data_IF_834088469905
#
_entry.id   IF_834088469905
#
_cell.length_a   1.000
_cell.length_b   1.000
_cell.length_c   1.000
_cell.angle_alpha   90.00
_cell.angle_beta   90.00
_cell.angle_gamma   90.00
#
_symmetry.space_group_name_H-M   'P 1'
#
loop_
_entity.id
_entity.type
_entity.pdbx_description
1 polymer ?
#
# COMPACT_ATOMS: atom_id res chain seq x y z
N UNK A 1 -0.23 -20.69 13.36
CA UNK A 1 -1.85 -19.78 13.59
C UNK A 1 -1.52 -19.73 15.16
N UNK A 2 -1.25 -18.37 16.19
CA UNK A 2 -1.69 -18.36 17.32
C UNK A 2 -2.74 -17.35 17.37
N UNK A 3 -4.09 -17.91 18.07
CA UNK A 3 -5.48 -17.25 17.82
C UNK A 3 -5.29 -16.70 19.21
N UNK A 4 -5.18 -15.72 19.37
CA UNK A 4 -5.15 -14.39 20.23
C UNK A 4 -6.75 -13.82 20.11
N UNK A 5 -7.94 -14.02 20.66
CA UNK A 5 -8.95 -12.94 20.94
C UNK A 5 -9.05 -12.44 21.73
N UNK A 6 -9.63 -11.35 22.71
CA UNK A 6 -10.64 -10.82 23.84
C UNK A 6 -11.82 -10.64 23.15
N UNK A 7 -12.70 -11.47 23.64
CA UNK A 7 -14.29 -11.90 24.16
C UNK A 7 -15.12 -10.63 24.83
N UNK A 8 -15.53 -9.32 24.22
CA UNK A 8 -16.39 -8.49 25.10
C UNK A 8 -17.60 -9.34 25.41
N UNK A 9 -19.02 -9.08 26.81
CA UNK A 9 -19.34 -10.06 26.57
C UNK A 9 -21.01 -9.43 27.54
N UNK A 10 -21.54 -10.34 26.95
CA UNK A 10 -23.45 -9.91 27.46
C UNK A 10 -24.02 -11.58 27.91
N UNK A 11 -25.11 -11.33 28.97
CA UNK A 11 -25.81 -12.40 29.41
C UNK A 11 -26.84 -12.97 28.85
N UNK A 12 -26.99 -13.97 27.99
CA UNK A 12 -28.12 -14.91 27.32
C UNK A 12 -28.66 -15.81 28.22
N UNK A 13 -30.06 -15.91 29.17
CA UNK A 13 -30.73 -17.05 29.95
C UNK A 13 -31.25 -17.65 28.57
N UNK A 14 -31.19 -19.15 28.28
CA UNK A 14 -32.02 -19.69 27.77
C UNK A 14 -32.63 -21.17 27.89
N UNK A 15 -33.64 -21.56 28.44
CA UNK A 15 -33.48 -22.63 28.91
C UNK A 15 -32.62 -23.54 29.81
N UNK A 16 -32.77 -22.92 31.55
CA UNK A 16 -32.99 -23.36 32.75
C UNK A 16 -31.07 -23.90 32.51
N UNK A 17 -29.98 -22.62 31.69
CA UNK A 17 -28.69 -23.02 32.06
C UNK A 17 -28.48 -22.10 31.90
N UNK A 18 -27.72 -21.10 32.71
CA UNK A 18 -26.86 -19.30 32.47
C UNK A 18 -25.67 -19.84 31.82
N UNK A 19 -25.23 -19.28 30.49
CA UNK A 19 -23.56 -19.09 30.73
C UNK A 19 -23.71 -17.84 30.43
N UNK A 20 -22.36 -17.31 31.75
CA UNK A 20 -22.53 -16.02 31.65
C UNK A 20 -20.83 -15.74 31.84
N UNK A 21 -20.59 -14.62 30.82
CA UNK A 21 -19.11 -14.51 30.51
C UNK A 21 -18.61 -13.00 31.36
N UNK A 22 -17.47 -13.01 32.11
CA UNK A 22 -17.26 -11.61 32.55
C UNK A 22 -16.08 -11.04 32.39
N UNK A 23 -15.83 -9.49 32.27
CA UNK A 23 -14.57 -9.03 31.81
C UNK A 23 -14.08 -8.67 33.69
N UNK A 24 -13.09 -8.83 33.96
CA UNK A 24 -12.71 -8.01 35.01
C UNK A 24 -10.87 -7.75 33.82
N UNK A 25 -10.85 -6.07 34.12
CA UNK A 25 -10.05 -5.72 33.23
C UNK A 25 -8.48 -5.95 33.43
N UNK A 26 -8.29 -7.28 33.25
CA UNK A 26 -6.50 -8.32 33.12
C UNK A 26 -6.69 -9.23 33.19
N UNK A 27 -7.99 -10.38 33.32
CA UNK A 27 -7.97 -11.51 33.21
C UNK A 27 -9.11 -12.11 32.50
N UNK A 28 -8.97 -12.80 31.23
CA UNK A 28 -10.06 -13.41 30.62
C UNK A 28 -10.18 -14.76 30.98
N UNK A 29 -11.42 -14.94 31.83
CA UNK A 29 -12.01 -15.67 32.07
C UNK A 29 -13.51 -15.92 31.30
N UNK A 30 -13.67 -17.47 30.75
CA UNK A 30 -14.28 -18.01 30.51
C UNK A 30 -16.12 -18.36 31.79
N UNK A 31 -16.76 -17.85 32.15
CA UNK A 31 -17.56 -18.30 33.49
C UNK A 31 -18.88 -19.29 32.90
N UNK A 32 -19.47 -20.24 33.45
CA UNK A 32 -20.32 -21.20 32.93
C UNK A 32 -21.23 -21.58 34.17
N UNK A 33 -22.04 -20.41 34.24
CA UNK A 33 -23.34 -20.70 35.60
C UNK A 33 -23.89 -21.95 35.19
N UNK A 34 -24.05 -22.59 36.46
CA UNK A 34 -25.36 -23.92 36.50
C UNK A 34 -26.66 -23.20 37.72
N UNK A 35 -27.74 -24.25 37.69
CA UNK A 35 -28.57 -23.58 38.38
C UNK A 35 -28.87 -22.96 39.49
N UNK A 36 -27.52 -23.07 40.28
CA UNK A 36 -27.64 -23.37 41.58
C UNK A 36 -27.87 -21.75 42.57
N UNK A 37 -27.00 -20.65 41.41
CA UNK A 37 -26.94 -19.42 42.19
C UNK A 37 -25.33 -18.96 42.70
N UNK A 38 -24.86 -20.39 42.75
CA UNK A 38 -22.89 -20.37 42.69
C UNK A 38 -22.53 -20.06 41.68
N UNK A 39 -22.05 -19.03 41.31
CA UNK A 39 -21.22 -18.80 40.29
C UNK A 39 -19.57 -19.23 40.87
N UNK A 40 -19.74 -20.68 39.98
CA UNK A 40 -18.07 -21.34 40.23
C UNK A 40 -17.36 -20.50 39.61
N UNK A 41 -16.31 -19.61 39.71
CA UNK A 41 -15.03 -19.45 39.02
C UNK A 41 -14.78 -20.34 38.44
N UNK A 42 -14.42 -20.77 36.89
CA UNK A 42 -13.64 -21.52 36.33
C UNK A 42 -12.77 -20.10 36.11
N UNK A 43 -11.79 -19.78 36.92
CA UNK A 43 -10.55 -18.51 37.30
C UNK A 43 -9.75 -19.56 37.19
N UNK A 44 -9.35 -20.43 37.19
CA UNK A 44 -8.01 -21.23 37.20
C UNK A 44 -7.58 -20.66 35.34
N UNK A 45 -6.49 -19.40 34.99
CA UNK A 45 -5.82 -19.60 33.69
C UNK A 45 -5.33 -21.10 33.42
N UNK A 46 -6.67 -21.52 32.66
CA UNK A 46 -6.10 -22.24 31.91
C UNK A 46 -5.69 -22.27 30.87
N UNK A 47 -4.15 -22.30 30.37
CA UNK A 47 -4.14 -22.48 29.06
C UNK A 47 -4.20 -23.28 28.26
N UNK A 48 -5.39 -23.11 28.02
CA UNK A 48 -5.59 -23.67 26.64
C UNK A 48 -4.40 -24.26 25.90
N UNK A 49 -4.86 -25.65 25.94
CA UNK A 49 -3.37 -26.38 25.28
C UNK A 49 -3.51 -26.43 23.91
N UNK A 50 -2.61 -25.46 22.77
CA UNK A 50 -2.99 -25.34 21.28
C UNK A 50 -4.16 -26.43 20.40
N UNK A 51 -4.17 -27.79 21.23
CA UNK A 51 -4.42 -28.56 20.63
C UNK A 51 -6.08 -28.88 21.36
N UNK A 52 -6.65 -27.88 21.92
CA UNK A 52 -8.29 -27.54 22.46
C UNK A 52 -9.21 -27.00 21.46
N UNK A 53 -8.41 -26.41 20.93
CA UNK A 53 -8.51 -25.46 19.23
C UNK A 53 -8.55 -25.88 18.04
N UNK A 54 -9.23 -26.11 17.41
CA UNK A 54 -9.37 -26.92 15.74
C UNK A 54 -10.30 -25.76 15.34
N UNK A 55 -9.67 -25.58 13.92
CA UNK A 55 -10.28 -24.90 12.82
C UNK A 55 -11.19 -25.60 12.25
N UNK A 56 -12.69 -25.32 12.12
CA UNK A 56 -13.35 -25.86 11.35
C UNK A 56 -13.19 -26.24 10.03
N UNK A 57 -12.33 -25.41 9.52
CA UNK A 57 -12.17 -25.75 7.87
C UNK A 57 -10.87 -25.08 7.94
N UNK A 58 -9.46 -26.00 7.49
CA UNK A 58 -8.13 -25.44 7.22
C UNK A 58 -7.93 -24.47 6.33
N UNK A 59 -8.46 -24.50 5.29
CA UNK A 59 -8.61 -23.51 3.68
C UNK A 59 -9.38 -22.73 3.72
N UNK A 60 -10.20 -22.68 5.02
CA UNK A 60 -10.82 -21.49 5.74
C UNK A 60 -11.24 -20.77 6.84
N UNK A 61 -10.08 -20.35 7.13
CA UNK A 61 -10.17 -19.96 9.03
C UNK A 61 -11.16 -19.46 9.37
N UNK A 62 -11.90 -18.59 8.53
CA UNK A 62 -12.98 -17.54 8.77
C UNK A 62 -14.41 -18.65 9.25
N UNK A 63 -14.11 -19.66 8.85
CA UNK A 63 -15.37 -20.51 8.76
C UNK A 63 -15.79 -20.60 10.41
N UNK A 64 -14.86 -20.47 11.65
CA UNK A 64 -14.92 -20.42 12.67
C UNK A 64 -13.89 -21.51 13.62
N UNK A 65 -13.96 -21.43 14.67
CA UNK A 65 -13.00 -22.65 15.51
C UNK A 65 -14.16 -23.50 16.45
N UNK A 66 -13.68 -24.65 16.57
CA UNK A 66 -14.09 -25.76 17.62
C UNK A 66 -13.40 -25.90 18.56
N UNK A 67 -13.88 -25.06 19.58
CA UNK A 67 -13.19 -25.24 21.71
C UNK A 67 -13.64 -26.27 21.57
N UNK A 68 -13.25 -27.37 22.09
CA UNK A 68 -13.42 -28.54 23.18
C UNK A 68 -12.76 -28.46 24.19
N UNK A 69 -14.04 -28.40 25.10
CA UNK A 69 -13.56 -28.18 26.53
C UNK A 69 -13.93 -29.66 27.18
N UNK A 70 -12.80 -30.13 28.19
CA UNK A 70 -12.53 -31.29 28.55
C UNK A 70 -13.25 -30.74 30.40
N UNK A 71 -13.34 -31.78 30.90
CA UNK A 71 -13.88 -32.15 32.10
C UNK A 71 -15.61 -31.30 33.06
N UNK A 72 -16.20 -30.93 31.87
CA UNK A 72 -17.32 -31.02 32.43
C UNK A 72 -18.07 -32.53 32.52
N UNK A 73 -18.61 -33.14 33.49
CA UNK A 73 -19.31 -33.85 34.08
C UNK A 73 -19.50 -35.10 33.25
N UNK A 74 -18.91 -36.13 33.75
CA UNK A 74 -18.99 -37.80 33.50
C UNK A 74 -19.48 -37.80 32.11
N UNK A 75 -18.19 -38.09 31.24
CA UNK A 75 -18.26 -38.90 30.02
C UNK A 75 -18.28 -37.94 28.41
N UNK A 76 -18.67 -36.80 28.28
CA UNK A 76 -19.07 -35.75 27.44
C UNK A 76 -18.46 -34.28 27.08
N UNK A 77 -17.60 -34.66 26.27
CA UNK A 77 -16.66 -33.52 25.36
C UNK A 77 -17.77 -32.48 25.05
N UNK A 78 -17.56 -31.37 25.66
CA UNK A 78 -18.43 -29.78 25.34
C UNK A 78 -17.52 -29.94 24.18
N UNK A 79 -18.40 -29.88 22.84
CA UNK A 79 -17.95 -28.98 21.58
C UNK A 79 -18.61 -28.16 21.22
N UNK A 80 -17.82 -26.58 21.60
CA UNK A 80 -18.28 -25.29 21.03
C UNK A 80 -18.21 -24.75 19.48
N UNK A 81 -19.04 -24.81 18.58
CA UNK A 81 -18.92 -23.84 17.44
C UNK A 81 -19.16 -22.61 17.61
N UNK A 82 -17.51 -21.95 17.25
CA UNK A 82 -17.53 -20.46 17.75
C UNK A 82 -17.35 -19.88 15.83
N UNK A 83 -18.48 -19.17 15.63
CA UNK A 83 -18.47 -18.62 13.81
C UNK A 83 -17.97 -17.01 13.98
N UNK A 84 -16.91 -17.42 13.19
CA UNK A 84 -17.00 -15.52 12.86
C UNK A 84 -17.98 -14.83 12.20
N UNK A 85 -18.60 -13.84 12.42
CA UNK A 85 -19.80 -12.72 12.44
C UNK A 85 -18.84 -11.28 12.16
N UNK A 86 -19.81 -10.80 11.18
CA UNK A 86 -19.64 -9.57 11.37
C UNK A 86 -20.62 -9.04 12.24
N UNK A 87 -21.33 -9.31 13.16
CA UNK A 87 -22.48 -8.67 13.98
C UNK A 87 -21.67 -8.34 15.62
N UNK A 88 -21.71 -7.75 15.96
CA UNK A 88 -20.98 -7.35 17.23
C UNK A 88 -21.88 -7.54 18.90
N UNK A 89 -22.97 -8.31 18.00
CA UNK A 89 -24.22 -9.42 19.02
C UNK A 89 -24.11 -10.73 18.98
N UNK A 90 -23.99 -11.08 20.16
CA UNK A 90 -24.01 -12.44 20.47
C UNK A 90 -25.20 -13.37 19.87
N UNK A 91 -24.76 -13.66 18.40
CA UNK A 91 -26.56 -14.25 17.96
C UNK A 91 -25.78 -16.15 18.62
N UNK A 92 -26.78 -16.71 19.74
CA UNK A 92 -26.63 -18.30 20.39
C UNK A 92 -27.30 -18.81 19.06
N UNK A 93 -27.24 -19.69 18.45
CA UNK A 93 -27.98 -20.59 17.38
C UNK A 93 -27.51 -22.22 18.41
N UNK A 94 -29.59 -22.46 18.55
CA UNK A 94 -29.35 -23.80 19.02
C UNK A 94 -29.28 -24.79 18.16
N UNK A 95 -29.63 -24.93 17.35
CA UNK A 95 -29.81 -25.87 16.18
C UNK A 95 -28.48 -25.48 14.81
N UNK A 96 -26.92 -26.22 15.51
CA UNK A 96 -26.25 -26.61 14.90
C UNK A 96 -26.14 -28.21 14.64
N UNK A 97 -25.33 -28.65 13.58
CA UNK A 97 -25.50 -30.02 13.70
C UNK A 97 -24.71 -30.67 15.12
N UNK A 98 -24.03 -29.91 16.14
CA UNK A 98 -23.50 -29.92 17.31
C UNK A 98 -23.53 -28.85 18.02
N UNK A 99 -23.97 -29.22 19.27
CA UNK A 99 -24.45 -29.01 20.57
C UNK A 99 -24.81 -27.15 20.72
N UNK A 100 -23.60 -26.46 20.51
CA UNK A 100 -23.49 -24.96 20.63
C UNK A 100 -22.60 -24.13 19.60
N UNK A 101 -23.79 -23.69 19.10
CA UNK A 101 -22.96 -22.29 17.84
C UNK A 101 -22.87 -20.93 18.80
N UNK A 102 -21.93 -20.09 18.76
CA UNK A 102 -21.57 -18.84 19.31
C UNK A 102 -21.04 -17.52 17.76
N UNK A 103 -21.82 -17.27 17.71
CA UNK A 103 -22.13 -16.07 16.31
C UNK A 103 -21.16 -14.90 17.29
N UNK A 104 -19.86 -14.20 16.56
CA UNK A 104 -19.55 -13.27 17.13
C UNK A 104 -18.13 -12.56 16.63
N UNK A 105 -18.00 -11.79 16.06
CA UNK A 105 -16.79 -10.99 15.59
C UNK A 105 -15.38 -10.98 16.32
N UNK A 106 -15.49 -11.13 17.38
CA UNK A 106 -14.31 -11.26 18.76
C UNK A 106 -14.13 -12.75 18.19
N UNK A 107 -14.72 -14.06 17.57
CA UNK A 107 -14.12 -15.16 17.24
C UNK A 107 -13.61 -15.21 15.73
N UNK A 108 -13.78 -14.12 15.34
CA UNK A 108 -13.01 -13.90 13.72
C UNK A 108 -11.58 -13.92 13.98
N UNK A 109 -10.59 -14.97 13.19
CA UNK A 109 -9.07 -14.94 13.45
C UNK A 109 -8.75 -13.70 13.54
N UNK A 110 -7.96 -12.95 14.23
CA UNK A 110 -7.15 -11.75 13.77
C UNK A 110 -6.15 -12.17 13.01
N UNK A 111 -6.36 -12.24 11.56
CA UNK A 111 -5.43 -12.63 10.89
C UNK A 111 -4.03 -11.77 11.01
N UNK A 112 -3.23 -12.59 11.70
CA UNK A 112 -1.73 -11.75 12.19
C UNK A 112 -1.77 -11.55 10.35
N UNK A 113 -1.10 -10.60 10.12
CA UNK A 113 -0.41 -10.00 9.43
C UNK A 113 0.98 -11.16 9.31
N UNK A 114 1.52 -11.03 7.57
CA UNK A 114 2.78 -11.00 7.87
C UNK A 114 3.82 -10.07 8.73
N UNK A 115 4.63 -11.37 10.09
CA UNK A 115 5.27 -9.83 10.40
C UNK A 115 5.71 -8.52 10.78
N UNK A 116 5.89 -8.52 9.28
CA UNK A 116 6.48 -7.54 9.12
C UNK A 116 5.23 -6.40 9.15
N UNK A 117 3.93 -6.42 9.07
CA UNK A 117 2.69 -5.59 9.27
C UNK A 117 2.22 -5.51 10.64
N UNK A 118 2.85 -6.15 11.33
CA UNK A 118 3.13 -5.57 13.53
C UNK A 118 4.06 -4.96 13.70
N UNK A 119 5.37 -5.39 12.95
CA UNK A 119 6.12 -4.06 13.21
C UNK A 119 5.57 -2.94 12.41
N UNK A 120 4.92 -2.74 11.17
CA UNK A 120 4.43 -1.50 11.10
C UNK A 120 3.84 -0.95 12.03
N UNK A 121 2.68 -1.71 12.51
CA UNK A 121 1.79 -1.44 13.87
C UNK A 121 2.63 -1.00 14.87
N UNK A 122 3.79 -0.95 15.17
CA UNK A 122 4.52 -0.72 16.08
C UNK A 122 4.84 0.60 15.97
N UNK A 123 5.45 0.98 14.61
CA UNK A 123 5.90 2.40 13.87
C UNK A 123 5.27 3.06 13.27
N UNK A 124 3.96 2.80 13.34
CA UNK A 124 3.21 3.91 13.11
C UNK A 124 2.84 5.41 12.88
N UNK A 125 2.99 5.46 14.39
CA UNK A 125 3.14 7.06 14.85
C UNK A 125 4.33 7.72 13.95
N UNK A 126 5.71 7.60 14.17
CA UNK A 126 6.79 7.93 13.61
C UNK A 126 7.04 7.79 11.69
N UNK A 127 6.36 6.41 11.56
CA UNK A 127 6.39 6.27 10.06
C UNK A 127 5.27 7.63 9.59
N UNK A 128 4.41 7.82 10.45
CA UNK A 128 3.07 8.77 9.95
C UNK A 128 3.38 9.89 9.90
N UNK A 129 3.79 10.47 10.85
CA UNK A 129 4.45 11.93 10.81
C UNK A 129 5.35 11.65 9.70
N UNK A 130 6.13 10.97 9.35
CA UNK A 130 7.61 11.03 8.30
C UNK A 130 6.48 11.10 6.91
N UNK A 131 5.88 10.08 6.84
CA UNK A 131 4.63 10.57 5.30
C UNK A 131 4.03 11.80 4.88
N UNK A 132 3.78 12.18 6.33
CA UNK A 132 2.77 13.51 5.89
C UNK A 132 4.03 14.68 5.50
N UNK A 133 4.78 14.49 5.82
CA UNK A 133 5.85 15.72 6.17
C UNK A 133 6.26 15.49 4.22
N UNK A 134 6.62 14.52 4.40
CA UNK A 134 7.03 14.07 2.94
C UNK A 134 5.60 13.83 1.31
N UNK A 135 4.51 13.77 2.23
CA UNK A 135 3.48 14.21 1.27
C UNK A 135 2.91 15.83 1.02
N UNK A 136 3.52 16.45 2.19
CA UNK A 136 3.53 18.07 2.12
C UNK A 136 4.75 18.46 1.05
N UNK A 137 5.48 17.81 0.99
CA UNK A 137 6.81 18.13 0.50
C UNK A 137 6.39 17.53 -1.08
N UNK A 138 5.79 16.79 -1.12
CA UNK A 138 5.45 16.15 -2.96
C UNK A 138 4.43 17.04 -3.40
N UNK A 139 3.38 17.49 -2.82
CA UNK A 139 2.53 18.34 -3.21
C UNK A 139 2.91 19.47 -3.37
N UNK A 140 3.95 20.33 -3.01
CA UNK A 140 4.20 21.93 -2.62
C UNK A 140 5.62 21.65 -3.89
N UNK A 141 6.35 20.83 -3.76
CA UNK A 141 7.65 21.01 -4.25
C UNK A 141 8.37 19.75 -5.06
N UNK A 142 7.08 18.70 -5.33
CA UNK A 142 7.63 17.46 -5.95
C UNK A 142 7.50 17.05 -7.24
N UNK A 143 7.37 18.61 -8.26
CA UNK A 143 7.58 18.56 -9.55
C UNK A 143 8.86 19.34 -9.73
N UNK A 144 9.21 20.32 -8.80
CA UNK A 144 10.15 21.08 -8.80
C UNK A 144 11.30 20.61 -8.33
N UNK A 145 11.68 19.89 -8.11
CA UNK A 145 12.92 18.59 -7.42
C UNK A 145 12.47 17.25 -8.00
N UNK A 146 12.10 17.09 -9.14
CA UNK A 146 11.55 16.01 -10.16
C UNK A 146 12.87 14.67 -9.75
N UNK A 147 14.20 15.40 -9.51
CA UNK A 147 15.35 14.38 -9.17
C UNK A 147 15.22 13.37 -7.89
N UNK A 148 15.02 14.76 -7.08
CA UNK A 148 15.07 14.13 -5.52
C UNK A 148 13.54 13.29 -5.37
N UNK A 149 12.75 13.73 -6.09
CA UNK A 149 11.55 13.13 -5.77
C UNK A 149 11.21 11.88 -6.73
N UNK A 150 11.97 11.82 -7.68
CA UNK A 150 12.22 10.49 -7.93
C UNK A 150 13.30 8.73 -7.17
N UNK A 151 14.02 9.88 -6.86
CA UNK A 151 14.78 8.81 -5.93
C UNK A 151 14.28 9.02 -4.65
N UNK A 152 13.28 9.93 -3.42
CA UNK A 152 12.67 9.31 -2.56
C UNK A 152 11.58 8.15 -3.03
N UNK A 153 10.90 8.11 -4.30
CA UNK A 153 9.67 7.59 -4.84
C UNK A 153 10.23 6.09 -4.86
N UNK A 154 11.59 6.30 -5.51
CA UNK A 154 12.57 4.66 -5.76
C UNK A 154 12.97 4.41 -4.24
N UNK A 155 12.96 4.50 -3.78
CA UNK A 155 13.42 4.18 -2.22
C UNK A 155 12.58 3.62 -1.59
N UNK A 156 11.17 3.78 -1.55
CA UNK A 156 9.78 3.98 -1.16
C UNK A 156 8.88 2.79 -1.55
N UNK A 157 9.16 2.60 -3.34
CA UNK A 157 8.95 1.06 -3.59
C UNK A 157 9.77 0.30 -3.91
N UNK A 158 11.23 0.39 -3.83
CA UNK A 158 12.13 -0.83 -3.76
C UNK A 158 12.25 -1.25 -2.58
N UNK A 159 12.19 -0.99 -1.78
CA UNK A 159 11.73 -0.94 0.00
C UNK A 159 10.63 -1.93 -0.01
N UNK A 160 9.23 -1.19 0.20
CA UNK A 160 8.05 -2.11 -0.23
C UNK A 160 7.91 -3.39 -0.85
N UNK A 161 8.40 -3.29 -2.31
CA UNK A 161 8.47 -4.41 -3.34
C UNK A 161 9.27 -5.27 -2.63
N UNK A 162 10.80 -4.80 -2.13
CA UNK A 162 11.22 -6.00 -1.86
C UNK A 162 10.87 -7.24 0.04
N UNK A 163 10.59 -6.08 0.80
CA UNK A 163 9.62 -6.35 2.14
C UNK A 163 8.29 -7.02 2.19
N UNK A 164 8.00 -6.84 0.61
CA UNK A 164 6.54 -7.71 0.40
C UNK A 164 6.92 -9.07 0.34
N UNK A 165 7.73 -9.19 -1.05
CA UNK A 165 8.67 -10.30 -1.40
C UNK A 165 9.06 -11.21 -0.96
N UNK A 166 9.70 -11.01 0.25
CA UNK A 166 10.80 -11.23 0.83
C UNK A 166 9.94 -12.18 2.12
N UNK A 167 9.21 -10.61 2.77
CA UNK A 167 7.92 -10.78 3.95
C UNK A 167 7.28 -12.04 3.42
N UNK A 168 6.56 -12.53 2.48
CA UNK A 168 5.57 -13.30 2.46
C UNK A 168 6.93 -14.88 1.87
N UNK A 169 7.53 -14.79 1.49
CA UNK A 169 8.44 -15.77 0.81
C UNK A 169 9.36 -16.62 1.53
N UNK A 170 9.42 -16.04 2.81
CA UNK A 170 10.29 -16.29 3.62
C UNK A 170 9.83 -16.42 5.38
N UNK A 171 9.35 -15.44 5.78
CA UNK A 171 8.55 -15.63 6.95
C UNK A 171 7.77 -16.26 7.27
N UNK A 172 7.79 -17.35 8.00
CA UNK A 172 6.80 -18.04 8.80
C UNK A 172 6.37 -17.27 10.34
N UNK A 173 4.94 -17.47 10.12
CA UNK A 173 3.96 -16.97 11.25
C UNK A 173 4.67 -16.83 12.86
N UNK A 174 5.63 -18.01 12.84
CA UNK A 174 6.49 -17.89 14.04
C UNK A 174 8.21 -17.94 14.03
N UNK A 175 8.38 -16.95 12.93
CA UNK A 175 9.43 -16.51 12.92
C UNK A 175 9.89 -15.79 14.10
N UNK A 176 10.83 -15.84 14.69
CA UNK A 176 11.65 -14.49 15.23
C UNK A 176 11.55 -13.17 14.92
N UNK A 177 11.45 -12.26 16.25
CA UNK A 177 11.28 -10.59 16.15
C UNK A 177 13.00 -10.32 14.96
N UNK A 178 13.72 -10.62 15.86
CA UNK A 178 15.10 -10.72 15.09
C UNK A 178 15.14 -10.79 13.04
N UNK A 179 14.53 -11.95 12.70
CA UNK A 179 14.44 -11.95 11.46
C UNK A 179 13.56 -10.93 10.73
N UNK A 180 12.73 -10.29 11.44
CA UNK A 180 11.47 -9.50 10.84
C UNK A 180 12.46 -8.29 10.67
N UNK A 181 13.17 -7.89 11.44
CA UNK A 181 14.49 -6.79 11.43
C UNK A 181 15.02 -6.87 10.21
N UNK A 182 16.04 -8.05 10.30
CA UNK A 182 16.97 -8.10 9.39
C UNK A 182 16.57 -8.23 8.00
N UNK A 183 15.41 -8.34 7.39
CA UNK A 183 14.38 -8.68 6.25
C UNK A 183 13.82 -6.62 6.45
N UNK A 184 13.85 -6.20 7.13
CA UNK A 184 13.83 -4.64 7.08
C UNK A 184 14.56 -4.10 6.68
N UNK A 185 16.15 -4.01 7.33
CA UNK A 185 17.15 -3.23 7.27
C UNK A 185 17.83 -4.00 5.66
N UNK A 186 17.72 -5.26 5.26
CA UNK A 186 18.02 -5.06 3.78
C UNK A 186 17.13 -4.15 2.86
N UNK A 187 15.90 -4.80 3.66
CA UNK A 187 14.91 -3.78 2.36
C UNK A 187 15.16 -2.61 2.21
N UNK A 188 15.69 -1.72 3.54
CA UNK A 188 16.07 -0.37 3.36
C UNK A 188 17.33 -0.74 2.48
N UNK A 189 18.02 -0.92 2.71
CA UNK A 189 19.70 -1.51 1.88
C UNK A 189 19.21 -1.68 0.29
N UNK A 190 18.37 -2.68 -0.06
CA UNK A 190 17.91 -2.52 -1.51
C UNK A 190 17.27 -1.34 -2.37
N UNK A 191 16.54 -0.56 -0.88
CA UNK A 191 15.91 0.56 -1.14
C UNK A 191 16.67 1.51 -1.72
N UNK A 192 18.13 1.73 -1.44
CA UNK A 192 18.98 2.87 -1.35
C UNK A 192 19.80 2.40 -2.49
N UNK A 193 19.95 1.32 -3.06
CA UNK A 193 20.85 0.76 -4.26
C UNK A 193 19.52 0.98 -5.61
N UNK A 194 18.76 1.16 -5.29
CA UNK A 194 17.49 1.14 -6.27
C UNK A 194 17.10 2.77 -6.53
N UNK A 195 16.88 3.66 -5.18
CA UNK A 195 17.15 4.94 -5.54
C UNK A 195 18.53 4.95 -6.26
N UNK A 196 19.78 5.15 -5.69
CA UNK A 196 20.94 5.54 -6.24
C UNK A 196 20.95 5.29 -7.93
N UNK A 197 20.45 3.80 -8.26
CA UNK A 197 20.53 3.37 -9.74
C UNK A 197 19.41 4.21 -10.34
N UNK A 198 18.09 5.12 -9.81
CA UNK A 198 17.85 5.86 -10.40
C UNK A 198 18.13 7.16 -10.54
N UNK A 199 18.65 7.02 -9.62
CA UNK A 199 19.89 8.83 -9.25
C UNK A 199 20.39 8.68 -10.77
N UNK A 200 21.41 8.00 -10.40
CA UNK A 200 22.17 7.85 -11.97
C UNK A 200 21.48 7.45 -13.37
N UNK A 201 20.77 7.13 -13.33
CA UNK A 201 20.17 6.43 -14.62
C UNK A 201 18.51 7.10 -14.99
N UNK A 202 18.38 8.56 -15.54
CA UNK A 202 17.30 9.41 -16.17
C UNK A 202 16.71 8.83 -16.60
N UNK A 203 16.14 7.84 -17.44
CA UNK A 203 15.43 7.42 -18.10
C UNK A 203 14.66 6.10 -16.93
N UNK A 204 15.02 5.34 -15.60
CA UNK A 204 15.25 4.47 -14.85
C UNK A 204 14.03 5.41 -14.21
N UNK A 205 14.48 6.70 -13.60
CA UNK A 205 13.54 7.73 -13.33
C UNK A 205 12.33 7.89 -13.32
N UNK A 206 12.32 8.30 -14.91
CA UNK A 206 11.17 8.64 -15.56
C UNK A 206 10.03 7.59 -15.58
N UNK A 207 10.65 6.31 -15.60
CA UNK A 207 9.99 5.30 -15.46
C UNK A 207 9.30 4.51 -14.57
N UNK A 208 10.14 5.09 -13.58
CA UNK A 208 9.36 4.51 -11.82
C UNK A 208 8.75 5.47 -11.82
N UNK A 209 8.78 7.19 -11.84
CA UNK A 209 7.22 7.75 -11.78
C UNK A 209 6.40 7.43 -12.72
N UNK A 210 6.10 7.09 -13.71
CA UNK A 210 4.72 6.50 -14.26
C UNK A 210 4.39 5.11 -13.39
N UNK A 211 5.56 4.50 -13.23
CA UNK A 211 5.22 2.97 -12.64
C UNK A 211 4.85 3.12 -11.09
N UNK A 212 4.16 4.01 -10.40
CA UNK A 212 3.90 4.63 -8.83
C UNK A 212 3.20 5.06 -9.06
N UNK A 213 2.75 5.76 -10.31
CA UNK A 213 1.03 6.59 -10.32
C UNK A 213 0.85 5.48 -10.81
N UNK A 214 0.71 4.66 -11.70
CA UNK A 214 0.10 3.17 -11.54
C UNK A 214 -0.59 2.34 -10.76
N UNK A 215 0.38 2.34 -9.98
CA UNK A 215 0.43 1.62 -9.00
C UNK A 215 -0.53 2.17 -7.37
N UNK A 216 -0.22 3.29 -7.51
CA UNK A 216 -1.05 4.26 -6.83
C UNK A 216 -2.64 4.49 -7.01
N UNK A 217 -2.78 3.94 -8.48
CA UNK A 217 -3.99 4.67 -8.80
C UNK A 217 -5.26 2.96 -8.88
N UNK A 218 -4.32 2.45 -9.28
CA UNK A 218 -4.83 0.86 -8.74
C UNK A 218 -5.22 0.50 -7.61
N UNK A 219 -4.19 1.17 -6.52
CA UNK A 219 -4.75 0.90 -5.25
C UNK A 219 -5.68 1.42 -4.82
N UNK A 220 -5.99 2.73 -5.55
CA UNK A 220 -6.92 3.43 -5.06
C UNK A 220 -8.44 3.05 -5.56
N UNK A 221 -8.50 2.90 -6.79
CA UNK A 221 -9.42 1.89 -7.20
C UNK A 221 -9.81 0.55 -6.81
N UNK A 222 -8.87 0.09 -6.34
CA UNK A 222 -9.06 -1.39 -5.96
C UNK A 222 -10.39 -1.60 -4.95
N UNK A 223 -10.52 -0.84 -3.97
CA UNK A 223 -11.54 -0.66 -2.93
C UNK A 223 -12.88 -0.48 -3.09
N UNK A 224 -13.04 0.15 -4.51
CA UNK A 224 -13.64 0.79 -5.34
C UNK A 224 -14.50 -0.50 -5.62
N UNK A 225 -13.87 -1.10 -6.73
CA UNK A 225 -14.04 -2.70 -7.55
C UNK A 225 -14.27 -3.39 -7.11
N UNK A 226 -13.94 -4.09 -6.03
CA UNK A 226 -14.10 -4.69 -4.94
C UNK A 226 -15.15 -5.95 -4.77
N UNK A 227 -15.99 -5.00 -4.69
CA UNK A 227 -17.47 -5.58 -4.65
C UNK A 227 -17.92 -6.39 -5.80
N UNK A 228 -17.86 -6.14 -7.08
CA UNK A 228 -18.00 -6.35 -8.47
C UNK A 228 -17.64 -7.89 -8.78
N UNK A 229 -16.70 -7.88 -7.95
CA UNK A 229 -15.55 -9.26 -8.48
C UNK A 229 -15.69 -10.82 -7.39
N UNK A 230 -16.59 -11.49 -7.48
CA UNK A 230 -16.70 -12.31 -6.35
C UNK A 230 -16.22 -13.56 -6.55
N UNK A 231 -15.37 -13.71 -7.41
CA UNK A 231 -14.46 -14.89 -8.52
C UNK A 231 -12.73 -15.32 -7.79
N UNK A 232 -12.78 -16.20 -7.18
CA UNK A 232 -11.25 -16.63 -6.82
C UNK A 232 -10.59 -16.95 -8.39
N UNK A 233 -9.46 -16.12 -8.52
CA UNK A 233 -8.19 -16.16 -8.30
C UNK A 233 -8.17 -14.60 -7.75
N UNK A 234 -9.37 -13.81 -7.05
CA UNK A 234 -9.28 -12.42 -6.78
C UNK A 234 -7.45 -11.65 -6.94
N UNK A 235 -6.79 -12.17 -5.73
CA UNK A 235 -5.63 -11.68 -5.68
C UNK A 235 -4.15 -11.72 -6.36
N UNK A 236 -4.42 -12.63 -7.54
CA UNK A 236 -3.84 -12.99 -8.37
C UNK A 236 -3.72 -12.23 -9.56
N UNK A 237 -5.43 -11.66 -9.74
CA UNK A 237 -6.08 -10.85 -10.97
C UNK A 237 -5.37 -9.62 -10.26
N UNK A 238 -5.73 -8.88 -9.12
CA UNK A 238 -5.30 -7.63 -8.47
C UNK A 238 -3.68 -7.29 -8.97
N UNK A 239 -3.09 -8.26 -8.32
CA UNK A 239 -1.24 -8.17 -8.20
C UNK A 239 -1.19 -7.76 -9.80
N UNK A 240 -1.79 -8.64 -10.84
CA UNK A 240 -1.51 -8.42 -12.18
C UNK A 240 -2.42 -7.47 -12.46
N UNK A 241 -2.77 -6.72 -12.47
CA UNK A 241 -3.97 -5.68 -12.52
C UNK A 241 -2.68 -4.48 -12.34
N UNK A 242 -2.24 -4.39 -10.70
CA UNK A 242 -1.40 -3.69 -10.29
C UNK A 242 -0.45 -3.25 -11.15
N UNK A 243 0.36 -4.22 -11.33
CA UNK A 243 2.00 -4.76 -12.35
C UNK A 243 1.73 -4.43 -14.07
N UNK A 244 0.70 -4.67 -14.60
CA UNK A 244 0.42 -4.71 -15.72
C UNK A 244 -0.20 -2.53 -16.10
N UNK A 245 -0.65 -2.39 -15.04
CA UNK A 245 -0.82 -0.83 -14.83
C UNK A 245 0.28 0.13 -14.65
N UNK A 246 1.20 -0.17 -13.59
CA UNK A 246 2.16 0.02 -13.35
C UNK A 246 3.22 0.14 -14.44
N UNK A 247 3.48 -1.02 -15.48
CA UNK A 247 3.83 -1.07 -16.24
C UNK A 247 3.67 0.05 -17.73
N UNK A 248 2.89 0.35 -17.85
CA UNK A 248 1.61 0.57 -18.84
C UNK A 248 2.00 2.22 -18.67
N UNK A 249 1.97 2.63 -17.84
CA UNK A 249 1.85 4.14 -17.21
C UNK A 249 3.68 4.35 -16.85
N UNK A 250 4.47 3.63 -16.73
CA UNK A 250 5.72 3.50 -16.64
C UNK A 250 6.75 3.53 -17.98
N UNK A 251 5.83 3.13 -19.32
CA UNK A 251 6.19 3.39 -20.48
C UNK A 251 5.30 4.58 -21.28
N UNK A 252 4.27 4.98 -20.66
CA UNK A 252 3.55 6.35 -21.24
C UNK A 252 4.64 7.75 -20.49
N UNK A 253 5.01 7.39 -18.89
CA UNK A 253 5.61 8.64 -18.72
C UNK A 253 7.07 8.68 -19.38
N UNK A 254 7.61 7.91 -19.67
CA UNK A 254 8.83 8.13 -21.11
C UNK A 254 8.53 9.05 -22.23
N UNK A 255 7.23 9.12 -22.51
CA UNK A 255 6.93 10.02 -23.69
C UNK A 255 6.29 11.32 -22.96
N UNK A 256 5.46 11.15 -21.94
CA UNK A 256 4.90 12.34 -21.02
C UNK A 256 5.46 12.76 -20.03
N UNK A 257 6.65 12.89 -19.81
CA UNK A 257 7.18 12.92 -18.65
C UNK A 257 6.78 14.41 -17.97
N UNK A 258 6.44 15.39 -18.71
CA UNK A 258 6.09 16.80 -17.92
C UNK A 258 4.30 16.83 -16.77
N UNK A 259 3.67 16.07 -17.56
CA UNK A 259 2.03 15.46 -17.19
C UNK A 259 2.05 14.22 -16.24
N UNK A 260 3.12 13.29 -16.66
CA UNK A 260 3.26 12.55 -15.32
C UNK A 260 3.85 12.98 -14.20
N UNK A 261 4.60 13.82 -14.68
CA UNK A 261 5.78 13.71 -13.53
C UNK A 261 4.71 15.21 -12.14
N UNK A 262 3.99 16.18 -12.58
CA UNK A 262 2.90 16.49 -12.04
C UNK A 262 1.89 15.61 -11.51
N UNK A 263 1.46 14.88 -12.41
CA UNK A 263 0.24 14.35 -11.56
C UNK A 263 0.69 12.94 -10.60
N UNK A 264 2.11 12.16 -11.01
CA UNK A 264 2.10 11.18 -10.10
C UNK A 264 2.76 12.18 -8.81
N UNK A 265 3.47 13.25 -8.78
CA UNK A 265 3.90 13.68 -6.99
C UNK A 265 2.61 14.16 -6.93
N UNK A 266 1.53 14.84 -7.54
CA UNK A 266 0.55 15.30 -6.57
C UNK A 266 -0.24 14.25 -6.05
N UNK A 267 -0.21 13.12 -7.05
CA UNK A 267 -1.23 11.54 -6.32
C UNK A 267 -0.61 11.23 -5.32
N UNK A 268 0.81 10.72 -5.19
CA UNK A 268 1.81 10.02 -4.27
C UNK A 268 1.42 11.19 -3.09
N UNK A 269 1.48 13.02 -3.11
CA UNK A 269 1.82 13.32 -2.05
C UNK A 269 0.39 13.50 -1.48
N UNK A 270 -0.54 13.52 -2.37
CA UNK A 270 -1.83 13.71 -1.47
C UNK A 270 -2.08 11.97 -0.94
N UNK A 271 -1.68 11.15 -1.48
CA UNK A 271 -1.69 9.66 -0.69
C UNK A 271 -1.27 9.40 0.07
N UNK A 272 0.16 9.73 0.63
CA UNK A 272 1.02 10.02 1.79
C UNK A 272 0.69 10.93 3.10
N UNK A 273 -0.07 12.11 2.69
CA UNK A 273 -0.90 12.99 3.60
C UNK A 273 -2.14 12.46 3.88
N UNK A 274 -2.80 11.83 3.61
CA UNK A 274 -3.87 11.23 4.00
C UNK A 274 -4.30 10.22 4.28
N UNK A 275 -2.88 8.82 3.69
CA UNK A 275 -3.43 7.71 4.27
C UNK A 275 -2.92 7.79 5.76
N UNK A 276 -1.76 7.77 6.23
CA UNK A 276 -1.12 8.18 7.53
C UNK A 276 -2.52 9.10 8.83
N UNK A 277 -3.26 9.32 8.22
CA UNK A 277 -4.30 10.36 9.01
C UNK A 277 -5.59 9.33 9.37
N UNK A 278 -5.48 8.33 8.51
CA UNK A 278 -6.27 7.27 8.34
C UNK A 278 -5.51 6.22 9.35
N UNK A 279 -4.61 6.13 9.76
CA UNK A 279 -4.10 5.22 10.78
C UNK A 279 -4.24 6.05 12.01
N UNK A 280 -4.05 7.06 12.82
CA UNK A 280 -4.25 7.74 13.55
C UNK A 280 -5.69 7.91 13.90
N UNK A 281 -6.82 8.21 12.87
CA UNK A 281 -7.96 7.97 13.32
C UNK A 281 -8.78 7.06 13.09
N UNK A 282 -8.13 6.13 12.43
CA UNK A 282 -8.81 4.92 12.13
C UNK A 282 -9.80 5.28 10.89
N UNK A 283 -10.43 3.98 10.57
CA UNK A 283 -11.53 3.70 9.64
C UNK A 283 -10.99 3.61 8.12
N UNK A 284 -9.84 3.90 8.10
CA UNK A 284 -9.01 3.57 6.62
C UNK A 284 -9.06 1.88 6.69
N UNK A 285 -10.03 1.15 5.83
CA UNK A 285 -9.54 -0.12 5.12
C UNK A 285 -8.05 -0.07 4.71
N UNK A 286 -7.42 -1.86 5.38
CA UNK A 286 -5.70 -1.72 5.10
C UNK A 286 -6.12 -2.40 3.79
N UNK A 287 -6.12 -2.26 2.97
CA UNK A 287 -6.06 -2.45 1.62
C UNK A 287 -5.46 -4.35 1.07
N UNK A 288 -4.64 -4.89 1.96
CA UNK A 288 -4.12 -5.99 2.03
C UNK A 288 -5.12 -7.02 2.74
N UNK A 289 -5.91 -6.27 4.02
CA UNK A 289 -6.71 -6.54 4.57
C UNK A 289 -8.42 -7.39 3.55
N UNK A 290 -8.77 -6.23 3.10
CA UNK A 290 -9.89 -6.32 2.34
C UNK A 290 -9.45 -7.61 1.08
N UNK A 291 -8.61 -7.45 0.73
CA UNK A 291 -8.08 -8.68 -0.27
C UNK A 291 -8.54 -10.37 0.07
N UNK A 292 -7.77 -10.22 1.39
CA UNK A 292 -7.74 -11.62 2.28
C UNK A 292 -9.17 -11.55 2.66
N UNK A 293 -10.03 -10.76 3.11
CA UNK A 293 -10.98 -11.06 3.61
C UNK A 293 -12.15 -11.64 2.60
N UNK A 294 -11.62 -10.95 1.10
CA UNK A 294 -12.60 -10.89 -0.34
C UNK A 294 -12.19 -12.20 -0.43
N UNK A 295 -11.26 -12.73 -0.31
CA UNK A 295 -10.59 -14.30 -0.82
C UNK A 295 -11.27 -15.17 0.23
N UNK A 296 -11.82 -15.36 1.37
CA UNK A 296 -12.33 -16.23 2.17
C UNK A 296 -14.14 -16.07 2.24
N UNK A 297 -14.53 -15.22 0.99
CA UNK A 297 -16.19 -14.92 0.84
C UNK A 297 -16.72 -14.07 1.59
N UNK A 298 -16.00 -13.47 2.45
CA UNK A 298 -17.25 -12.70 3.57
C UNK A 298 -17.18 -11.18 2.72
N UNK A 299 -18.75 -10.64 2.97
CA UNK A 299 -19.32 -9.57 2.34
C UNK A 299 -18.58 -8.26 3.35
N UNK A 300 -18.06 -7.81 2.15
CA UNK A 300 -17.49 -6.70 2.29
C UNK A 300 -18.31 -5.38 2.31
N UNK A 301 -18.90 -4.57 3.76
CA UNK A 301 -19.24 -3.44 3.76
C UNK A 301 -18.23 -2.20 4.05
N UNK A 302 -17.99 -1.74 3.08
CA UNK A 302 -16.88 -0.19 2.80
C UNK A 302 -17.73 0.39 3.86
N UNK A 303 -17.02 1.32 4.80
CA UNK A 303 -17.57 2.19 5.94
C UNK A 303 -17.28 3.77 4.89
N UNK A 304 -18.33 4.63 5.36
CA UNK A 304 -18.59 5.79 4.62
C UNK A 304 -17.60 6.62 4.81
N UNK A 305 -16.68 6.43 5.46
CA UNK A 305 -15.56 7.32 6.23
C UNK A 305 -14.15 6.82 5.35
N UNK A 306 -14.49 5.44 4.49
CA UNK A 306 -13.32 5.36 3.63
C UNK A 306 -13.68 6.12 2.12
N UNK A 307 -14.65 6.44 1.73
CA UNK A 307 -14.96 7.38 0.96
C UNK A 307 -14.93 8.68 1.11
N UNK A 308 -14.68 9.70 2.58
CA UNK A 308 -14.70 10.54 2.70
C UNK A 308 -12.90 10.37 2.60
N UNK A 309 -12.04 9.64 3.16
CA UNK A 309 -10.58 9.64 2.32
C UNK A 309 -9.94 10.11 1.19
N UNK A 310 -10.97 8.79 0.42
CA UNK A 310 -11.10 8.93 -0.57
C UNK A 310 -11.02 10.05 -1.45
N UNK A 311 -12.19 10.54 -1.20
CA UNK A 311 -12.74 12.10 -1.64
C UNK A 311 -11.37 13.21 -1.69
N UNK A 312 -10.96 13.18 -0.11
CA UNK A 312 -9.76 13.96 0.15
C UNK A 312 -8.61 13.91 -0.53
N UNK A 313 -8.02 12.67 -0.78
CA UNK A 313 -6.84 12.22 -1.99
C UNK A 313 -6.93 13.31 -2.76
N UNK A 314 -8.47 12.55 -3.57
CA UNK A 314 -8.49 13.05 -5.48
C UNK A 314 -8.97 14.98 -5.00
N UNK A 315 -9.78 15.57 -4.48
CA UNK A 315 -9.52 16.90 -3.84
C UNK A 315 -8.03 17.61 -3.77
N UNK A 316 -7.27 16.85 -2.98
CA UNK A 316 -6.08 17.50 -3.02
C UNK A 316 -5.25 17.48 -3.98
N UNK A 317 -4.99 16.05 -4.45
CA UNK A 317 -4.40 15.57 -5.56
C UNK A 317 -4.39 16.88 -7.15
N UNK A 318 -6.19 17.27 -7.22
CA UNK A 318 -6.68 18.00 -8.68
C UNK A 318 -6.11 19.44 -7.66
N UNK A 319 -6.27 19.98 -6.25
CA UNK A 319 -5.35 21.19 -5.67
C UNK A 319 -4.09 21.15 -6.89
N UNK A 320 -3.35 20.06 -6.16
CA UNK A 320 -1.79 20.28 -6.28
C UNK A 320 -1.80 19.94 -7.39
N UNK A 321 -2.49 19.84 -8.52
CA UNK A 321 -1.90 19.63 -10.07
C UNK A 321 -2.02 21.03 -10.36
N UNK A 322 -3.25 22.05 -9.85
CA UNK A 322 -3.25 23.08 -10.13
C UNK A 322 -2.18 24.11 -9.77
N UNK A 323 -1.75 23.76 -8.31
CA UNK A 323 -0.79 24.77 -8.22
C UNK A 323 1.12 24.17 -8.78
N UNK A 324 1.05 23.26 -9.32
CA UNK A 324 2.75 22.82 -9.62
C UNK A 324 2.57 22.95 -11.23
N UNK A 325 1.52 23.15 -11.59
CA UNK A 325 1.35 23.46 -13.21
C UNK A 325 1.29 25.14 -13.66
N UNK A 326 0.77 25.71 -12.34
CA UNK A 326 0.61 27.18 -12.44
C UNK A 326 2.54 27.48 -11.91
N UNK A 327 3.37 26.68 -11.12
CA UNK A 327 4.41 26.99 -11.00
C UNK A 327 5.35 26.60 -12.19
N UNK A 328 4.83 26.04 -12.51
CA UNK A 328 5.82 25.40 -13.69
C UNK A 328 5.72 26.13 -14.91
N UNK A 329 4.59 26.87 -15.04
CA UNK A 329 4.14 28.23 -16.20
C UNK A 329 4.93 28.92 -15.85
N UNK A 330 5.37 29.73 -14.58
CA UNK A 330 5.96 30.75 -13.73
C UNK A 330 7.46 30.74 -14.51
N UNK A 331 8.22 29.34 -13.93
CA UNK A 331 9.64 29.13 -14.29
C UNK A 331 10.18 29.19 -15.91
N UNK A 332 9.00 28.49 -16.74
CA UNK A 332 9.04 28.29 -18.22
C UNK A 332 9.06 29.76 -18.83
N UNK A 333 8.38 30.92 -17.94
CA UNK A 333 8.92 31.98 -18.55
C UNK A 333 9.63 33.04 -17.92
N UNK A 334 10.56 32.70 -16.59
CA UNK A 334 11.95 32.98 -16.43
C UNK A 334 12.87 32.92 -17.19
N UNK A 335 12.63 31.43 -17.35
CA UNK A 335 13.89 30.71 -18.53
C UNK A 335 14.08 31.29 -19.57
N UNK A 336 12.78 31.91 -19.70
CA UNK A 336 12.46 32.69 -21.80
C UNK A 336 13.57 34.01 -21.11
N UNK A 337 12.94 34.73 -20.05
CA UNK A 337 13.48 36.15 -19.89
C UNK A 337 15.30 36.32 -20.02
N UNK A 338 15.35 34.76 -19.13
CA UNK A 338 17.21 34.87 -19.08
C UNK A 338 17.85 34.83 -20.20
N UNK A 339 16.89 33.05 -21.18
CA UNK A 339 17.59 32.75 -22.29
C UNK A 339 17.58 34.12 -23.37
N UNK A 340 16.98 34.87 -23.24
CA UNK A 340 16.58 36.37 -23.99
C UNK A 340 17.74 37.12 -23.51
N UNK A 341 18.06 37.78 -22.23
CA UNK A 341 19.30 38.42 -21.55
C UNK A 341 20.29 37.87 -22.17
N UNK A 342 20.59 36.49 -22.31
CA UNK A 342 21.70 35.86 -22.27
C UNK A 342 22.37 36.36 -24.17
N UNK A 343 21.57 36.11 -24.71
CA UNK A 343 21.73 36.51 -26.37
C UNK A 343 21.72 37.98 -26.63
N UNK A 344 21.18 38.81 -26.10
CA UNK A 344 21.53 40.37 -25.79
C UNK A 344 22.87 40.66 -25.65
N UNK A 345 23.38 39.68 -24.65
CA UNK A 345 24.91 40.08 -24.19
C UNK A 345 25.89 39.50 -25.07
N UNK A 346 25.69 38.72 -26.38
CA UNK A 346 26.57 37.71 -27.00
C UNK A 346 26.49 38.26 -28.52
N UNK A 347 25.33 40.05 -28.62
CA UNK A 347 25.44 40.34 -29.77
C UNK A 347 26.07 41.57 -29.51
N UNK A 348 26.19 42.59 -28.04
CA UNK A 348 26.35 43.22 -28.34
C UNK A 348 28.17 43.11 -27.65
N UNK A 349 28.54 41.81 -27.58
CA UNK A 349 30.04 41.69 -27.42
C UNK A 349 30.55 41.34 -28.93
N UNK A 350 29.75 40.72 -30.03
CA UNK A 350 30.44 41.03 -30.92
C UNK A 350 30.70 42.06 -31.81
N UNK A 351 30.36 43.41 -31.67
CA UNK A 351 29.74 44.76 -31.64
C UNK A 351 30.89 45.66 -31.37
N UNK A 352 31.64 45.22 -30.81
CA UNK A 352 33.07 45.60 -29.96
C UNK A 352 34.59 44.82 -31.36
N UNK A 353 33.94 43.46 -31.72
CA UNK A 353 34.84 43.06 -32.06
C UNK A 353 34.98 43.11 -34.02
N UNK A 354 33.94 44.43 -34.15
CA UNK A 354 34.02 44.71 -35.71
C UNK A 354 35.22 45.42 -35.90
N UNK A 355 36.11 44.61 -36.32
CA UNK A 355 37.28 45.15 -37.29
C UNK A 355 37.36 43.72 -38.43
N UNK A 356 36.89 43.64 -38.90
CA UNK A 356 36.63 42.88 -40.34
C UNK A 356 37.34 41.41 -39.89
N UNK A 357 36.39 40.71 -39.97
CA UNK A 357 36.63 39.14 -40.91
C UNK A 357 35.72 38.27 -41.67
N UNK A 358 35.56 38.73 -42.93
CA UNK A 358 34.59 37.99 -43.53
C UNK A 358 34.51 36.53 -43.15
N UNK A 359 33.25 36.20 -42.91
CA UNK A 359 33.37 34.16 -42.79
C UNK A 359 31.60 34.31 -43.01
N UNK A 360 31.96 33.16 -44.32
CA UNK A 360 30.38 32.98 -45.21
C UNK A 360 29.10 31.72 -43.70
N UNK A 361 28.30 32.18 -43.97
CA UNK A 361 26.92 31.52 -43.64
C UNK A 361 27.33 30.47 -42.45
N UNK A 362 26.38 30.45 -41.92
CA UNK A 362 25.92 29.49 -40.79
C UNK A 362 24.32 29.19 -40.07
N UNK A 363 23.37 28.95 -40.98
CA UNK A 363 22.39 28.48 -40.41
C UNK A 363 22.25 28.22 -39.11
N UNK A 364 21.41 28.82 -38.35
CA UNK A 364 20.30 28.64 -37.43
C UNK A 364 20.91 27.01 -36.65
N UNK A 365 19.85 27.35 -35.66
CA UNK A 365 19.19 27.20 -34.40
C UNK A 365 19.75 26.82 -33.03
N UNK A 366 19.00 27.38 -32.36
CA UNK A 366 18.22 27.31 -30.80
C UNK A 366 18.32 26.26 -30.10
N UNK A 367 19.00 26.46 -29.27
CA UNK A 367 19.72 25.57 -28.12
C UNK A 367 19.06 25.58 -27.02
N UNK A 368 17.64 25.11 -26.73
CA UNK A 368 17.02 24.87 -25.47
C UNK A 368 16.40 23.10 -25.52
N UNK A 369 16.04 22.91 -26.63
CA UNK A 369 15.31 21.96 -27.06
C UNK A 369 16.56 20.33 -27.11
N UNK A 370 17.79 20.98 -26.59
CA UNK A 370 19.20 20.07 -26.58
C UNK A 370 19.11 18.62 -26.09
N UNK A 371 18.56 18.39 -25.01
CA UNK A 371 18.69 17.50 -24.42
C UNK A 371 18.37 16.33 -24.89
N UNK A 372 16.91 16.63 -25.08
CA UNK A 372 15.55 15.63 -25.92
C UNK A 372 16.00 15.02 -27.70
N UNK A 373 16.05 16.23 -27.73
CA UNK A 373 16.75 16.10 -29.59
C UNK A 373 18.01 15.29 -29.56
N UNK A 374 19.39 15.04 -28.94
CA UNK A 374 20.49 14.49 -29.25
C UNK A 374 20.09 13.27 -28.82
N UNK A 375 19.34 13.05 -28.11
CA UNK A 375 18.73 10.59 -27.68
C UNK A 375 18.10 11.06 -29.23
N UNK A 376 17.54 11.26 -29.64
CA UNK A 376 16.60 11.01 -31.29
C UNK A 376 17.67 11.10 -32.36
N UNK A 377 18.46 12.14 -32.32
CA UNK A 377 19.38 12.43 -32.98
C UNK A 377 20.24 11.40 -33.49
N UNK A 378 20.78 10.61 -32.16
CA UNK A 378 22.01 9.46 -32.32
C UNK A 378 20.89 8.19 -32.58
N UNK A 379 19.76 8.17 -32.29
CA UNK A 379 19.03 6.63 -33.07
C UNK A 379 18.57 7.26 -34.20
N UNK A 380 18.37 8.37 -34.89
CA UNK A 380 18.26 8.41 -36.19
C UNK A 380 19.69 8.14 -36.84
N UNK A 381 20.60 8.79 -36.28
CA UNK A 381 22.10 8.19 -37.09
C UNK A 381 22.49 6.91 -36.94
N UNK A 382 22.22 5.96 -35.84
CA UNK A 382 22.12 4.87 -36.03
C UNK A 382 21.32 3.51 -36.82
N UNK A 383 20.13 4.30 -37.09
CA UNK A 383 19.35 4.02 -38.02
C UNK A 383 19.83 4.08 -39.33
N UNK A 384 20.07 5.44 -39.91
CA UNK A 384 21.07 5.07 -41.19
C UNK A 384 22.25 4.47 -41.83
N UNK A 385 23.30 4.26 -40.69
CA UNK A 385 24.16 3.58 -40.58
C UNK A 385 23.80 2.13 -41.52
N UNK A 386 22.88 1.12 -40.50
CA UNK A 386 22.32 0.12 -40.87
C UNK A 386 21.45 0.10 -42.41
N UNK A 387 20.67 1.07 -42.47
CA UNK A 387 20.55 1.16 -44.63
C UNK A 387 21.85 1.19 -45.00
N UNK A 388 22.52 2.31 -44.86
CA UNK A 388 23.71 2.09 -46.06
C UNK A 388 25.03 1.02 -46.30
N UNK A 389 24.59 0.48 -45.29
CA UNK A 389 25.09 -1.21 -44.88
C UNK A 389 24.43 -2.24 -45.43
N UNK A 390 23.38 -2.16 -45.95
CA UNK A 390 22.60 -2.77 -46.93
C UNK A 390 22.54 -2.71 -48.38
N UNK A 391 22.84 -1.22 -49.21
CA UNK A 391 22.91 -1.34 -50.10
C UNK A 391 24.36 -1.62 -50.58
N UNK A 392 25.33 -1.91 -49.73
CA UNK A 392 26.99 -2.21 -50.39
C UNK A 392 26.71 -3.80 -50.63
N UNK A 393 25.79 -4.67 -50.22
CA UNK A 393 25.98 -5.87 -50.64
C UNK A 393 25.17 -6.50 -51.29
N UNK A 394 24.26 -6.11 -52.54
CA UNK A 394 23.54 -5.99 -53.47
C UNK A 394 24.22 -6.00 -54.30
#
# INVERSE_FOLDING_TARGET
MNICGTIPFQCVTQNEKQIMVINEKSTSNLIIAEEDNECDFYSKQHDYAKNDLRLINENNPFAGVILKIQGVEDDENLELLLICSNSDQFEIQTTCEQDYCIKHKSVCPNLVFNPIMRFYQYLYIPLGVIFILLGIFLIVFGFQYLRLTTVVLAFMLGTAIYTIVLGEGVLDQDSSDFAIIIILCSGIGVGIIYANTTYVRYLLGVFNIGLVFGVLITLLIEPLFLHLFNSHPMYLTMTLIMLISGLIFGFLACKFLNTFGIGTTALAGSYLLIKPIGWFAGGYPNEIYLVKITFYGFDISIDFRFYLYFSSIIVLMIGSVFFQYRQLRKRMSMDEMFAYKDMDYYEMGNIEKGKKSDVKGFEDETEVVMQSVQFVKKLSEKGQRKSDSSEENQ
#
